data_IF_198085122494
#
_entry.id   IF_198085122494
#
_cell.length_a   1.000
_cell.length_b   1.000
_cell.length_c   1.000
_cell.angle_alpha   90.00
_cell.angle_beta   90.00
_cell.angle_gamma   90.00
#
_symmetry.space_group_name_H-M   'P 1'
#
loop_
_entity.id
_entity.type
_entity.pdbx_description
1 polymer ?
#
# COMPACT_ATOMS: atom_id res chain seq x y z
N UNK A 1 5.59 7.99 55.13
CA UNK A 1 6.05 9.01 54.42
C UNK A 1 6.83 10.59 54.41
N UNK A 2 7.88 10.69 54.04
CA UNK A 2 8.95 11.31 54.80
C UNK A 2 8.49 13.13 54.28
N UNK A 3 8.29 13.08 53.17
CA UNK A 3 8.14 14.17 51.53
C UNK A 3 6.98 14.02 50.95
N UNK A 4 5.77 14.57 50.94
CA UNK A 4 5.31 14.68 49.19
C UNK A 4 4.66 15.65 48.78
N UNK A 5 5.08 16.36 47.74
CA UNK A 5 5.14 17.33 46.99
C UNK A 5 4.35 17.63 45.41
N UNK A 6 3.16 17.43 45.05
CA UNK A 6 3.05 18.05 43.78
C UNK A 6 3.17 18.76 43.17
N UNK A 7 4.16 18.74 41.76
CA UNK A 7 4.50 19.95 41.02
C UNK A 7 3.88 19.61 39.96
N UNK A 8 3.74 20.90 38.46
CA UNK A 8 2.59 20.63 37.82
C UNK A 8 2.82 19.80 36.96
N UNK A 9 4.07 18.97 36.84
CA UNK A 9 4.40 18.04 35.63
C UNK A 9 5.26 16.45 36.38
N UNK A 10 5.45 17.03 38.14
CA UNK A 10 5.61 15.30 38.54
C UNK A 10 5.80 15.42 39.93
N UNK A 11 5.44 14.68 40.53
CA UNK A 11 4.74 14.55 41.88
C UNK A 11 6.61 13.74 42.71
N UNK A 12 6.70 14.30 43.76
CA UNK A 12 8.10 14.04 44.54
C UNK A 12 7.63 13.59 45.47
N UNK A 13 7.58 12.09 46.14
CA UNK A 13 6.84 10.97 46.71
C UNK A 13 8.71 10.27 47.24
N UNK A 14 9.12 10.77 48.73
CA UNK A 14 9.71 10.22 49.75
C UNK A 14 9.22 9.36 50.44
N UNK A 15 9.49 7.80 50.44
CA UNK A 15 8.91 7.31 52.02
C UNK A 15 10.36 6.38 52.17
N UNK A 16 9.96 5.83 52.89
CA UNK A 16 10.98 5.33 53.93
C UNK A 16 10.92 3.86 53.50
N UNK A 17 11.72 3.48 52.40
CA UNK A 17 12.24 2.30 51.51
C UNK A 17 12.47 1.27 52.64
N UNK A 18 13.25 1.36 53.48
CA UNK A 18 13.30 0.00 55.14
C UNK A 18 12.05 -0.58 55.29
N UNK A 19 10.65 -0.10 55.08
CA UNK A 19 9.68 -0.60 55.94
C UNK A 19 8.91 -1.43 54.30
N UNK A 20 9.41 -1.08 53.62
CA UNK A 20 8.32 -1.88 52.53
C UNK A 20 8.89 -3.06 52.28
N UNK A 21 8.57 -4.32 51.22
CA UNK A 21 9.06 -5.45 51.64
C UNK A 21 8.82 -5.24 49.42
N UNK A 22 10.00 -5.83 49.00
CA UNK A 22 10.53 -6.39 47.66
C UNK A 22 9.40 -6.30 46.67
N UNK A 23 8.12 -6.96 47.06
CA UNK A 23 7.05 -6.64 45.79
C UNK A 23 6.53 -5.42 45.55
N UNK A 24 6.28 -4.81 47.01
CA UNK A 24 5.66 -3.41 47.03
C UNK A 24 6.35 -2.34 45.95
N UNK A 25 7.91 -2.49 46.56
CA UNK A 25 8.87 -1.28 45.65
C UNK A 25 8.89 -2.12 44.21
N UNK A 26 9.00 -3.39 43.81
CA UNK A 26 8.70 -3.85 42.50
C UNK A 26 7.28 -3.27 41.85
N UNK A 27 5.89 -3.14 42.49
CA UNK A 27 4.74 -2.60 41.83
C UNK A 27 5.26 -1.24 41.90
N UNK A 28 6.02 -0.45 42.51
CA UNK A 28 5.92 0.88 42.08
C UNK A 28 6.64 0.91 40.81
N UNK A 29 8.12 0.39 40.24
CA UNK A 29 8.81 0.50 38.93
C UNK A 29 7.69 0.29 38.24
N UNK A 30 6.82 -1.02 38.11
CA UNK A 30 6.06 -1.57 36.98
C UNK A 30 4.58 -0.64 36.81
N UNK A 31 4.46 -0.40 37.86
CA UNK A 31 2.74 0.87 37.59
C UNK A 31 2.49 1.63 36.82
N UNK A 32 3.88 2.33 36.37
CA UNK A 32 3.64 3.66 35.59
C UNK A 32 4.07 2.89 34.10
N UNK A 33 5.01 2.42 33.53
CA UNK A 33 4.66 1.45 32.70
C UNK A 33 3.77 0.60 31.85
N UNK A 34 2.91 -0.26 33.21
CA UNK A 34 2.28 -0.85 32.66
C UNK A 34 0.55 -0.37 32.30
N UNK A 35 0.43 1.08 33.23
CA UNK A 35 -0.66 1.63 33.02
C UNK A 35 -1.06 1.83 32.03
N UNK A 36 0.37 2.72 30.94
CA UNK A 36 0.84 3.29 29.82
C UNK A 36 0.00 1.91 28.74
N UNK A 37 0.57 0.95 28.97
CA UNK A 37 0.15 -0.59 28.19
C UNK A 37 -1.39 -1.03 28.09
N UNK A 38 -1.35 -0.77 29.23
CA UNK A 38 -3.05 -0.88 29.69
C UNK A 38 -4.12 0.23 29.02
N UNK A 39 -3.45 1.62 28.78
CA UNK A 39 -4.28 2.43 27.79
C UNK A 39 -4.42 2.04 26.20
N UNK A 40 -3.08 2.07 26.02
CA UNK A 40 -2.86 1.64 24.66
C UNK A 40 -3.56 0.34 24.00
N UNK A 41 -3.42 -1.00 25.28
CA UNK A 41 -4.53 -2.12 25.07
C UNK A 41 -5.94 -1.78 24.90
N UNK A 42 -6.43 -0.75 25.77
CA UNK A 42 -7.98 -0.33 25.86
C UNK A 42 -8.15 0.73 24.31
N UNK A 43 -7.31 2.03 23.92
CA UNK A 43 -7.54 2.41 22.57
C UNK A 43 -7.84 1.06 21.73
N UNK A 44 -7.07 0.47 21.52
CA UNK A 44 -6.87 -0.59 20.96
C UNK A 44 -8.17 -1.23 20.37
N UNK A 45 -8.49 -2.11 21.49
CA UNK A 45 -9.85 -2.29 22.16
C UNK A 45 -11.28 -1.51 21.49
N UNK A 46 -11.07 -0.59 22.10
CA UNK A 46 -12.32 0.95 21.51
C UNK A 46 -12.07 0.63 19.88
N UNK A 47 -10.70 0.71 19.12
CA UNK A 47 -10.64 0.60 17.76
C UNK A 47 -11.68 -0.23 17.48
N UNK A 48 -11.18 -1.47 17.54
CA UNK A 48 -11.67 -3.11 17.31
C UNK A 48 -12.93 -3.43 17.45
N UNK A 49 -13.72 -2.54 18.24
CA UNK A 49 -15.25 -2.33 18.62
C UNK A 49 -15.45 -1.26 17.49
N UNK A 50 -15.18 -0.03 17.63
CA UNK A 50 -15.75 0.70 16.51
C UNK A 50 -15.72 0.31 14.78
N UNK A 51 -14.59 -0.17 14.68
CA UNK A 51 -14.84 -1.01 13.44
C UNK A 51 -15.69 -2.20 13.30
N UNK A 52 -15.65 -3.02 14.19
CA UNK A 52 -17.47 -3.72 13.75
C UNK A 52 -18.56 -3.14 13.76
N UNK A 53 -18.64 -1.78 14.75
CA UNK A 53 -20.11 -1.09 14.80
C UNK A 53 -20.17 -0.45 13.64
N UNK A 54 -18.99 0.22 13.13
CA UNK A 54 -19.45 1.39 12.04
C UNK A 54 -18.52 1.44 11.22
N UNK A 55 -17.84 0.41 10.80
CA UNK A 55 -16.94 -0.13 9.49
C UNK A 55 -15.79 0.86 9.07
N UNK A 56 -15.77 2.01 9.86
CA UNK A 56 -14.67 2.70 9.71
C UNK A 56 -14.47 3.62 10.78
N UNK A 57 -13.37 4.48 11.06
CA UNK A 57 -13.08 5.24 12.39
C UNK A 57 -12.72 6.57 12.13
N UNK A 58 -12.82 7.69 11.97
CA UNK A 58 -11.82 8.93 11.49
C UNK A 58 -10.76 8.52 11.83
N UNK A 59 -9.81 9.31 10.67
CA UNK A 59 -8.35 8.84 11.05
C UNK A 59 -7.57 9.61 11.84
N UNK A 60 -8.45 10.56 12.35
CA UNK A 60 -7.06 11.03 13.50
C UNK A 60 -6.94 10.46 14.47
N UNK A 61 -7.86 9.16 15.04
CA UNK A 61 -7.93 8.11 15.88
C UNK A 61 -6.74 7.30 16.15
N UNK A 62 -6.69 7.20 14.69
CA UNK A 62 -5.54 5.82 14.01
C UNK A 62 -4.28 7.18 14.35
N UNK A 63 -4.00 8.13 14.37
CA UNK A 63 -2.49 8.97 14.01
C UNK A 63 -1.90 8.69 15.30
N UNK A 64 -3.34 9.29 16.81
CA UNK A 64 -3.70 8.85 17.85
C UNK A 64 -2.87 8.06 18.27
N UNK A 65 -3.44 6.25 18.48
CA UNK A 65 -3.25 5.47 18.95
C UNK A 65 -1.84 5.04 18.66
N UNK A 66 -1.58 5.49 17.30
CA UNK A 66 0.12 4.99 16.77
C UNK A 66 1.21 5.69 17.70
N UNK A 67 0.67 7.29 17.98
CA UNK A 67 1.61 8.21 18.61
C UNK A 67 1.14 7.95 20.49
N UNK A 68 0.59 7.34 20.64
CA UNK A 68 0.71 6.92 21.99
C UNK A 68 1.06 5.51 22.13
N UNK A 69 0.68 4.67 21.06
CA UNK A 69 1.80 3.23 21.37
C UNK A 69 2.92 3.22 21.05
N UNK A 70 3.85 3.94 19.95
CA UNK A 70 5.08 4.11 19.97
C UNK A 70 5.45 4.58 21.04
N UNK A 71 4.92 5.79 21.94
CA UNK A 71 5.29 6.76 22.89
C UNK A 71 5.43 5.31 24.24
N UNK A 72 4.14 4.51 24.47
CA UNK A 72 4.73 3.20 25.28
C UNK A 72 5.99 2.76 25.21
N UNK A 73 5.94 1.90 23.78
CA UNK A 73 7.43 1.46 23.31
C UNK A 73 8.54 1.91 23.79
N UNK A 74 8.55 3.65 23.89
CA UNK A 74 9.45 4.25 24.06
C UNK A 74 9.52 4.54 25.59
N UNK A 75 8.90 4.40 26.35
CA UNK A 75 8.76 4.79 27.58
C UNK A 75 9.69 4.68 28.82
N UNK A 76 10.32 3.25 28.91
CA UNK A 76 11.42 2.83 30.05
C UNK A 76 12.42 3.95 29.33
N UNK A 77 12.83 3.92 28.22
CA UNK A 77 14.06 4.46 27.86
C UNK A 77 13.68 6.00 28.10
N UNK A 78 12.95 6.64 27.94
CA UNK A 78 12.09 8.13 27.81
C UNK A 78 12.60 7.96 29.70
N UNK A 79 12.06 7.31 30.84
CA UNK A 79 12.19 7.22 31.94
C UNK A 79 13.19 6.90 32.30
N UNK A 80 14.19 6.18 32.18
CA UNK A 80 15.75 5.95 32.06
C UNK A 80 16.42 7.17 32.02
N UNK A 81 16.33 8.03 30.76
CA UNK A 81 16.65 9.08 30.19
C UNK A 81 16.59 10.96 31.35
N UNK A 82 14.76 10.55 31.29
CA UNK A 82 14.90 11.64 32.61
C UNK A 82 15.55 11.46 34.31
N UNK A 83 15.62 10.15 35.00
CA UNK A 83 16.30 9.73 36.14
C UNK A 83 18.06 10.23 36.12
N UNK A 84 18.35 10.11 34.46
CA UNK A 84 19.87 10.44 34.53
C UNK A 84 20.09 11.18 34.60
N UNK A 85 18.98 12.38 33.75
CA UNK A 85 19.38 13.73 33.47
C UNK A 85 19.05 14.63 35.11
N UNK A 86 18.05 14.19 35.77
CA UNK A 86 17.69 14.75 36.85
C UNK A 86 18.59 14.06 38.03
N UNK A 87 19.63 13.26 37.75
CA UNK A 87 21.14 12.93 39.07
C UNK A 87 20.42 11.84 39.52
N UNK A 88 18.77 11.21 39.54
CA UNK A 88 18.06 10.54 40.34
C UNK A 88 18.64 9.20 40.46
N UNK A 89 19.52 8.62 39.71
CA UNK A 89 20.21 7.37 39.83
C UNK A 89 20.80 7.36 41.47
N UNK A 90 21.90 8.44 41.89
CA UNK A 90 22.19 8.27 42.88
C UNK A 90 21.78 8.60 44.00
N UNK A 91 22.00 7.61 45.10
CA UNK A 91 20.82 7.84 46.27
C UNK A 91 21.45 9.21 47.15
N UNK A 92 20.05 9.84 47.41
CA UNK A 92 20.71 10.91 48.28
C UNK A 92 19.28 11.06 49.21
N UNK A 93 19.48 11.13 50.61
CA UNK A 93 18.24 11.23 51.52
C UNK A 93 17.11 12.31 51.25
N UNK A 94 17.22 13.54 50.51
CA UNK A 94 16.90 14.78 50.51
C UNK A 94 15.72 14.55 48.83
N UNK A 95 16.31 14.05 48.08
CA UNK A 95 15.76 13.72 46.43
C UNK A 95 15.16 12.67 46.76
N UNK A 96 14.27 12.36 45.87
CA UNK A 96 13.72 11.15 45.57
C UNK A 96 14.32 9.90 44.38
N UNK A 97 14.62 9.05 44.41
CA UNK A 97 15.46 7.93 43.83
C UNK A 97 14.45 7.64 42.60
N UNK A 98 15.05 8.11 41.36
CA UNK A 98 14.64 7.14 40.17
C UNK A 98 14.04 5.75 40.08
N UNK A 99 13.05 5.88 39.01
CA UNK A 99 12.32 4.18 39.27
C UNK A 99 13.24 2.89 38.15
N UNK A 100 14.38 3.25 37.60
CA UNK A 100 15.46 2.33 37.34
C UNK A 100 16.64 2.10 38.07
N UNK A 101 16.66 3.43 39.17
CA UNK A 101 18.06 2.73 40.20
C UNK A 101 17.05 2.34 41.35
N UNK A 102 15.84 2.61 41.67
CA UNK A 102 15.12 1.74 43.00
C UNK A 102 15.10 0.69 43.42
N UNK A 103 15.39 0.06 42.03
CA UNK A 103 15.82 -1.35 43.11
C UNK A 103 16.61 -1.67 43.23
N UNK A 104 17.82 -1.27 42.54
CA UNK A 104 19.20 -1.07 42.57
C UNK A 104 19.62 -1.33 44.24
N UNK A 105 19.32 0.01 45.00
CA UNK A 105 18.83 0.91 46.06
C UNK A 105 18.64 0.36 46.86
N UNK A 106 17.28 -0.39 46.79
CA UNK A 106 16.36 -1.47 47.72
C UNK A 106 18.01 -2.65 47.91
N UNK A 107 17.85 -3.27 46.95
CA UNK A 107 19.02 -4.65 47.08
C UNK A 107 20.13 -4.50 47.87
N UNK A 108 20.73 -3.54 47.39
CA UNK A 108 22.58 -2.76 48.03
C UNK A 108 21.81 -2.52 49.64
N UNK A 109 20.61 -2.41 49.82
CA UNK A 109 20.37 -1.68 51.44
C UNK A 109 20.39 -3.44 52.26
N UNK A 110 19.80 -3.91 51.39
CA UNK A 110 19.12 -5.53 52.29
C UNK A 110 20.15 -6.65 52.20
N UNK A 111 21.25 -6.69 51.60
CA UNK A 111 22.13 -7.59 51.00
C UNK A 111 23.82 -7.07 50.60
N UNK A 112 23.88 -5.73 51.05
CA UNK A 112 25.13 -5.21 50.48
C UNK A 112 26.10 -5.13 48.92
N UNK A 113 24.64 -5.84 48.27
CA UNK A 113 24.66 -6.31 46.45
C UNK A 113 23.84 -5.24 45.88
N UNK A 114 24.15 -4.56 45.11
CA UNK A 114 22.84 -4.17 43.90
C UNK A 114 22.35 -4.91 43.07
N UNK A 115 22.98 -5.65 42.42
CA UNK A 115 23.10 -6.37 40.92
C UNK A 115 22.46 -6.91 40.82
N UNK A 116 21.51 -8.00 41.80
CA UNK A 116 20.13 -8.45 41.79
C UNK A 116 19.14 -7.66 41.30
N UNK A 117 19.02 -6.23 41.87
CA UNK A 117 18.12 -4.78 41.57
C UNK A 117 18.31 -4.63 40.02
N UNK A 118 19.47 -4.92 39.65
CA UNK A 118 19.97 -4.38 38.06
C UNK A 118 19.25 -5.70 37.51
N UNK A 119 19.54 -6.35 37.11
CA UNK A 119 19.28 -7.85 36.61
C UNK A 119 17.72 -7.71 36.40
N UNK A 120 16.93 -7.57 37.78
CA UNK A 120 15.59 -7.67 37.89
C UNK A 120 14.99 -6.66 37.11
N UNK A 121 15.30 -5.54 37.35
CA UNK A 121 14.75 -4.19 36.51
C UNK A 121 14.99 -4.34 35.26
N UNK A 122 16.26 -4.46 34.50
CA UNK A 122 16.26 -4.86 33.62
C UNK A 122 15.75 -5.97 32.57
N UNK A 123 15.32 -7.09 33.07
CA UNK A 123 14.56 -8.22 32.96
C UNK A 123 13.38 -7.44 32.50
N UNK A 124 12.01 -6.70 33.70
CA UNK A 124 10.92 -6.54 33.91
C UNK A 124 11.17 -5.50 32.72
N UNK A 125 11.76 -4.21 32.55
CA UNK A 125 11.75 -3.21 30.80
C UNK A 125 11.74 -3.91 29.61
N UNK A 126 12.53 -5.43 29.53
CA UNK A 126 12.54 -6.11 28.68
C UNK A 126 11.33 -6.44 28.41
N UNK A 127 10.84 -7.13 29.03
CA UNK A 127 9.23 -7.88 29.49
C UNK A 127 7.92 -6.77 28.91
N UNK A 128 8.10 -5.92 29.55
CA UNK A 128 7.53 -4.61 29.48
C UNK A 128 7.48 -4.47 27.65
N UNK A 129 8.83 -4.07 27.54
CA UNK A 129 9.12 -4.13 26.02
C UNK A 129 8.61 -4.45 24.70
N UNK A 130 8.77 -5.79 25.06
CA UNK A 130 8.02 -6.98 24.59
C UNK A 130 6.31 -6.75 24.54
N UNK A 131 5.77 -6.67 25.50
CA UNK A 131 4.42 -6.68 25.74
C UNK A 131 4.33 -5.36 25.12
N UNK A 132 4.56 -3.96 24.95
CA UNK A 132 4.30 -3.09 24.44
C UNK A 132 4.72 -2.93 22.62
N UNK A 133 5.27 -4.10 22.32
CA UNK A 133 6.10 -3.85 20.94
C UNK A 133 5.16 -4.95 20.34
N UNK A 134 4.42 -5.95 20.95
CA UNK A 134 3.49 -6.85 20.11
C UNK A 134 2.05 -6.29 20.05
N UNK A 135 1.89 -5.80 21.50
CA UNK A 135 0.18 -4.80 20.93
C UNK A 135 0.24 -3.24 19.97
N UNK A 136 1.62 -2.81 19.92
CA UNK A 136 1.67 -2.09 18.95
C UNK A 136 1.87 -2.19 17.09
N UNK A 137 2.27 -4.25 17.40
CA UNK A 137 2.22 -4.74 16.37
C UNK A 137 1.19 -5.50 15.36
N UNK A 138 0.05 -5.47 16.56
CA UNK A 138 -0.88 -6.31 16.34
C UNK A 138 -1.92 -5.05 16.01
N UNK A 139 -1.80 -3.57 16.23
CA UNK A 139 -2.25 -2.49 16.38
C UNK A 139 -1.98 -2.48 14.59
N UNK A 140 -0.41 -2.13 14.39
CA UNK A 140 -0.07 -1.58 13.02
C UNK A 140 -0.52 -2.74 11.91
N UNK A 141 -0.35 -3.88 12.48
CA UNK A 141 -1.35 -4.81 11.22
C UNK A 141 -2.53 -5.18 10.83
N UNK A 142 -3.15 -5.29 12.16
CA UNK A 142 -4.68 -5.00 11.62
C UNK A 142 -5.30 -4.67 11.68
N UNK A 143 -5.48 -3.09 12.33
CA UNK A 143 -6.13 -1.91 12.30
C UNK A 143 -5.48 -0.28 11.92
N UNK A 144 -4.58 -0.33 11.54
CA UNK A 144 -3.96 0.83 11.42
C UNK A 144 -4.39 1.24 9.80
N UNK A 145 -4.58 2.53 8.99
CA UNK A 145 -5.01 2.46 7.79
C UNK A 145 -6.04 1.53 7.32
N UNK A 146 -7.26 0.70 8.61
CA UNK A 146 -8.04 -0.05 8.41
C UNK A 146 -7.71 -1.34 7.33
N UNK A 147 -6.13 -1.51 8.13
CA UNK A 147 -5.71 -3.21 7.19
C UNK A 147 -4.86 -2.89 6.34
N UNK A 148 -4.84 -1.95 5.76
CA UNK A 148 -4.03 -1.46 4.68
C UNK A 148 -2.75 -2.14 4.44
N UNK A 149 -2.21 -2.02 5.43
CA UNK A 149 -0.67 -2.20 6.41
C UNK A 149 -0.45 -3.70 6.17
N UNK A 150 -1.78 -4.11 6.42
CA UNK A 150 -1.75 -6.10 6.26
C UNK A 150 -1.88 -6.41 4.48
N UNK A 151 -2.56 -5.52 4.17
CA UNK A 151 -2.80 -5.74 2.40
C UNK A 151 -1.31 -6.02 2.27
N UNK A 152 0.01 -4.65 2.34
CA UNK A 152 1.04 -4.37 2.33
C UNK A 152 1.86 -5.59 2.47
N UNK A 153 1.90 -5.55 3.32
CA UNK A 153 2.66 -6.68 4.41
C UNK A 153 2.72 -8.24 3.67
N UNK A 154 1.42 -9.06 3.26
CA UNK A 154 1.02 -9.81 2.58
C UNK A 154 1.36 -9.97 1.38
N UNK A 155 1.46 -9.10 0.60
CA UNK A 155 1.86 -9.19 -0.97
C UNK A 155 2.81 -8.36 -0.98
N UNK A 156 4.06 -7.97 -0.27
CA UNK A 156 5.70 -7.99 -0.18
C UNK A 156 5.81 -9.34 0.63
N UNK A 157 5.38 -10.09 0.95
CA UNK A 157 5.91 -11.32 1.54
C UNK A 157 5.19 -12.52 0.94
N UNK A 158 4.49 -12.52 -0.26
CA UNK A 158 3.46 -13.60 -0.46
C UNK A 158 5.08 -14.41 -1.89
N UNK A 159 5.43 -15.76 -1.87
CA UNK A 159 5.52 -16.02 -2.86
C UNK A 159 4.96 -15.70 -4.23
N UNK A 160 5.07 -15.58 -5.31
CA UNK A 160 4.94 -15.18 -6.71
C UNK A 160 4.24 -16.64 -6.86
N UNK A 161 2.99 -16.18 -7.21
CA UNK A 161 1.57 -17.16 -7.71
C UNK A 161 1.00 -17.76 -6.59
N UNK A 162 1.10 -17.10 -4.94
CA UNK A 162 0.34 -17.47 -4.22
C UNK A 162 -1.23 -16.89 -3.63
N UNK A 163 -1.23 -15.40 -4.64
CA UNK A 163 -2.16 -14.95 -4.67
C UNK A 163 -2.94 -14.90 -6.32
N UNK A 164 -3.99 -14.98 -6.30
CA UNK A 164 -4.62 -14.57 -7.25
C UNK A 164 -4.80 -12.99 -7.77
N UNK A 165 -3.77 -12.01 -8.20
CA UNK A 165 -3.69 -11.11 -8.21
C UNK A 165 -4.43 -10.71 -10.03
N UNK A 166 -4.55 -9.63 -9.81
CA UNK A 166 -5.09 -9.08 -11.26
C UNK A 166 -4.03 -9.03 -12.23
N UNK A 167 -4.00 -9.23 -13.19
CA UNK A 167 -3.02 -8.24 -14.34
C UNK A 167 -2.93 -7.02 -14.16
N UNK A 168 -1.34 -6.35 -14.59
CA UNK A 168 -1.71 -5.00 -14.35
C UNK A 168 -2.28 -4.58 -15.41
N UNK A 169 -3.12 -3.15 -15.39
CA UNK A 169 -4.03 -2.71 -16.12
C UNK A 169 -4.96 -3.55 -16.37
N UNK A 170 -5.74 -4.60 -15.99
CA UNK A 170 -6.96 -5.46 -16.40
C UNK A 170 -8.15 -4.67 -15.82
N UNK A 171 -8.90 -4.66 -16.72
CA UNK A 171 -10.36 -4.24 -16.86
C UNK A 171 -11.45 -5.21 -16.79
N UNK A 172 -12.16 -4.28 -16.41
CA UNK A 172 -13.78 -5.54 -16.18
C UNK A 172 -14.16 -5.10 -18.07
N UNK A 173 -15.54 -6.60 -17.92
CA UNK A 173 -16.23 -6.26 -19.05
C UNK A 173 -16.74 -5.07 -18.80
N UNK A 174 -17.50 -4.51 -17.99
CA UNK A 174 -18.50 -3.29 -17.77
C UNK A 174 -17.70 -2.19 -17.89
N UNK A 175 -16.29 -2.16 -17.06
CA UNK A 175 -15.15 -0.79 -18.07
C UNK A 175 -15.13 -1.20 -19.60
N UNK A 176 -14.89 -1.90 -19.46
CA UNK A 176 -14.34 -1.63 -21.35
C UNK A 176 -15.74 -1.44 -21.92
N UNK A 177 -16.79 -2.02 -21.90
CA UNK A 177 -18.04 -1.77 -22.73
C UNK A 177 -18.26 -0.06 -22.17
N UNK A 178 -18.28 0.24 -20.86
CA UNK A 178 -18.06 1.79 -20.88
C UNK A 178 -17.46 2.42 -21.85
N UNK A 179 -16.04 2.27 -21.55
CA UNK A 179 -15.22 3.02 -22.26
C UNK A 179 -15.60 3.14 -24.00
N UNK A 180 -16.01 1.48 -24.49
CA UNK A 180 -15.72 1.82 -25.77
C UNK A 180 -16.81 2.75 -26.28
N UNK A 181 -18.70 2.50 -25.41
CA UNK A 181 -19.69 3.33 -25.72
C UNK A 181 -19.03 4.56 -25.70
N UNK A 182 -18.65 5.07 -24.68
CA UNK A 182 -17.95 6.94 -24.55
C UNK A 182 -17.09 6.98 -25.57
N UNK A 183 -16.07 6.21 -26.40
CA UNK A 183 -15.25 6.48 -27.12
C UNK A 183 -16.33 6.80 -28.26
N UNK A 184 -17.22 5.66 -28.76
CA UNK A 184 -18.19 5.87 -29.87
C UNK A 184 -19.13 7.18 -30.10
N UNK A 185 -19.45 7.66 -29.06
CA UNK A 185 -20.28 9.16 -28.35
C UNK A 185 -19.24 9.99 -28.63
N UNK A 186 -17.97 9.98 -28.81
CA UNK A 186 -16.99 11.07 -28.56
C UNK A 186 -17.10 12.06 -30.08
N UNK A 187 -17.01 13.27 -30.04
CA UNK A 187 -16.84 13.99 -31.32
C UNK A 187 -15.92 14.94 -30.78
N UNK A 188 -15.11 15.29 -31.48
CA UNK A 188 -13.55 16.26 -31.33
C UNK A 188 -13.82 17.57 -32.56
N UNK A 189 -13.29 18.47 -31.70
CA UNK A 189 -13.74 19.73 -32.41
C UNK A 189 -13.56 19.94 -33.84
N UNK A 190 -12.77 19.25 -34.40
CA UNK A 190 -12.27 19.27 -36.11
C UNK A 190 -12.95 18.46 -36.16
N UNK A 191 -14.19 18.10 -36.05
CA UNK A 191 -14.76 16.83 -36.41
C UNK A 191 -14.69 15.40 -36.95
N UNK A 192 -13.60 15.11 -35.92
CA UNK A 192 -12.35 14.30 -35.54
C UNK A 192 -13.88 13.00 -34.95
N UNK A 193 -13.72 12.08 -34.90
CA UNK A 193 -14.43 10.74 -34.54
C UNK A 193 -13.67 9.70 -34.12
N UNK A 194 -14.38 8.90 -33.13
CA UNK A 194 -13.34 7.33 -32.81
C UNK A 194 -14.38 6.20 -33.36
N UNK A 195 -13.30 5.56 -33.29
CA UNK A 195 -13.64 4.13 -34.09
C UNK A 195 -13.42 2.86 -33.20
N UNK A 196 -13.77 2.40 -33.25
CA UNK A 196 -13.31 1.12 -32.53
C UNK A 196 -13.54 -0.05 -33.45
N UNK A 197 -12.29 -0.89 -33.53
CA UNK A 197 -12.26 -1.79 -34.44
C UNK A 197 -11.77 -3.22 -33.16
N UNK A 198 -12.54 -4.43 -33.81
CA UNK A 198 -12.30 -5.32 -32.76
C UNK A 198 -11.44 -6.87 -34.01
N UNK A 199 -10.57 -7.42 -33.54
CA UNK A 199 -10.16 -8.42 -34.34
C UNK A 199 -9.39 -9.51 -33.62
N UNK A 200 -9.92 -10.60 -34.01
CA UNK A 200 -9.75 -11.96 -33.26
C UNK A 200 -8.23 -12.60 -33.53
N UNK A 201 -7.38 -13.10 -33.18
CA UNK A 201 -6.48 -13.59 -33.34
C UNK A 201 -6.06 -15.07 -32.90
N UNK A 202 -6.11 -15.60 -33.93
CA UNK A 202 -5.80 -16.92 -33.59
C UNK A 202 -4.23 -17.26 -33.75
N UNK A 203 -3.97 -17.28 -32.45
CA UNK A 203 -2.27 -18.04 -32.49
C UNK A 203 -2.37 -19.48 -32.79
N UNK A 204 -2.40 -19.66 -34.00
CA UNK A 204 -1.70 -21.48 -34.23
C UNK A 204 -0.44 -21.39 -33.60
N UNK A 205 0.03 -22.13 -32.71
CA UNK A 205 1.70 -22.41 -32.58
C UNK A 205 2.58 -23.05 -34.31
N UNK A 206 3.14 -22.15 -34.71
CA UNK A 206 3.63 -22.58 -35.66
C UNK A 206 4.82 -23.53 -35.11
N UNK A 207 4.58 -25.23 -35.95
CA UNK A 207 5.35 -26.30 -36.00
C UNK A 207 6.53 -25.22 -36.33
N UNK A 208 7.73 -25.22 -35.78
CA UNK A 208 9.07 -24.69 -36.29
C UNK A 208 9.31 -25.97 -36.91
N UNK A 209 9.56 -26.25 -38.47
CA UNK A 209 9.97 -26.89 -39.80
C UNK A 209 11.32 -27.02 -39.67
N UNK A 210 11.28 -27.66 -38.85
CA UNK A 210 13.27 -29.14 -38.39
C UNK A 210 12.93 -30.20 -37.82
N UNK A 211 11.88 -31.03 -38.47
CA UNK A 211 12.74 -32.57 -38.61
C UNK A 211 11.98 -32.58 -39.88
N UNK A 212 12.75 -33.41 -40.86
CA UNK A 212 12.34 -33.98 -42.16
C UNK A 212 12.03 -35.43 -42.14
N UNK A 213 10.94 -35.56 -42.48
CA UNK A 213 10.63 -36.82 -43.18
C UNK A 213 9.37 -37.98 -41.99
N UNK A 214 8.03 -38.01 -42.68
CA UNK A 214 7.86 -39.27 -42.80
C UNK A 214 6.07 -38.84 -43.40
N UNK A 215 5.34 -38.96 -44.58
CA UNK A 215 3.81 -39.23 -44.50
C UNK A 215 3.32 -40.25 -43.81
N UNK A 216 2.57 -39.84 -42.60
CA UNK A 216 1.63 -40.44 -41.65
C UNK A 216 0.56 -40.33 -42.07
N UNK A 217 -0.23 -41.41 -43.24
CA UNK A 217 -1.99 -41.04 -43.65
C UNK A 217 -2.57 -41.67 -42.17
N UNK A 218 -3.23 -40.59 -41.52
CA UNK A 218 -4.22 -40.39 -40.28
C UNK A 218 -5.00 -39.68 -40.06
N UNK A 219 -6.08 -40.49 -40.46
CA UNK A 219 -7.57 -39.36 -40.36
C UNK A 219 -8.03 -39.19 -38.94
N UNK A 220 -7.91 -37.96 -38.41
CA UNK A 220 -8.58 -37.60 -37.25
C UNK A 220 -7.56 -37.05 -36.31
N UNK A 221 -7.01 -35.69 -36.37
CA UNK A 221 -6.44 -35.17 -34.98
C UNK A 221 -6.97 -34.04 -34.73
N UNK A 222 -7.26 -33.92 -33.69
CA UNK A 222 -7.82 -32.94 -33.36
C UNK A 222 -6.98 -31.17 -33.84
N UNK A 223 -7.79 -30.33 -34.10
CA UNK A 223 -6.85 -29.19 -34.15
C UNK A 223 -6.11 -28.75 -33.33
N UNK A 224 -5.12 -27.96 -33.70
CA UNK A 224 -4.65 -27.88 -32.50
C UNK A 224 -4.87 -26.26 -31.50
N UNK A 225 -5.23 -26.54 -30.11
CA UNK A 225 -5.70 -25.69 -29.69
C UNK A 225 -5.43 -24.22 -29.21
N UNK A 226 -5.40 -23.52 -30.45
CA UNK A 226 -4.95 -22.10 -30.75
C UNK A 226 -5.43 -21.66 -29.87
N UNK A 227 -4.17 -21.14 -29.35
CA UNK A 227 -5.05 -19.59 -28.25
C UNK A 227 -5.42 -18.36 -28.94
N UNK A 228 -6.35 -18.42 -28.77
CA UNK A 228 -7.61 -17.04 -29.50
C UNK A 228 -7.46 -15.68 -28.50
N UNK A 229 -6.71 -14.67 -28.91
CA UNK A 229 -6.73 -13.58 -28.16
C UNK A 229 -7.52 -12.28 -28.97
N UNK A 230 -8.57 -11.63 -28.39
CA UNK A 230 -9.11 -10.45 -29.29
C UNK A 230 -8.20 -9.12 -28.69
N UNK A 231 -8.07 -8.84 -29.96
CA UNK A 231 -7.78 -6.98 -30.02
C UNK A 231 -8.73 -6.16 -30.53
N UNK A 232 -9.05 -5.25 -29.18
CA UNK A 232 -9.71 -3.96 -29.21
C UNK A 232 -9.44 -2.92 -29.00
N UNK A 233 -9.53 -2.09 -30.77
CA UNK A 233 -8.19 -0.98 -31.01
C UNK A 233 -9.75 -0.08 -31.07
N UNK A 234 -9.12 1.30 -30.14
CA UNK A 234 -10.11 2.82 -30.42
C UNK A 234 -9.26 3.74 -31.34
N UNK A 235 -9.37 4.32 -32.47
CA UNK A 235 -8.84 4.75 -33.33
C UNK A 235 -9.47 5.98 -33.37
N UNK A 236 -8.79 7.30 -33.00
CA UNK A 236 -9.26 8.85 -33.74
C UNK A 236 -9.23 8.99 -35.17
N UNK A 237 -10.28 9.16 -35.97
CA UNK A 237 -10.39 9.05 -37.06
C UNK A 237 -10.15 11.09 -37.54
N UNK A 238 -8.89 11.33 -38.08
CA UNK A 238 -9.06 12.68 -38.33
C UNK A 238 -9.79 12.81 -40.06
N UNK A 239 -10.68 14.12 -40.41
CA UNK A 239 -11.18 14.40 -41.47
C UNK A 239 -10.20 14.03 -42.59
N UNK A 240 -8.65 14.18 -42.26
CA UNK A 240 -7.50 14.12 -43.47
C UNK A 240 -7.65 12.56 -43.64
N UNK A 241 -8.19 12.05 -43.17
CA UNK A 241 -7.73 10.52 -43.40
C UNK A 241 -7.15 9.69 -42.11
N UNK A 242 -6.12 10.36 -41.93
CA UNK A 242 -5.44 9.87 -40.82
C UNK A 242 -6.00 9.12 -39.76
N UNK A 243 -5.70 7.70 -39.65
CA UNK A 243 -6.11 7.00 -38.09
C UNK A 243 -4.76 6.75 -37.08
N UNK A 244 -5.04 7.60 -35.82
CA UNK A 244 -4.45 7.31 -34.93
C UNK A 244 -5.22 6.58 -33.65
N UNK A 245 -4.02 6.12 -33.08
CA UNK A 245 -4.55 4.85 -31.91
C UNK A 245 -4.57 5.73 -30.51
N UNK A 246 -5.77 5.66 -29.91
CA UNK A 246 -6.37 6.42 -29.21
C UNK A 246 -6.16 5.29 -27.73
N UNK A 247 -7.06 4.13 -28.18
CA UNK A 247 -6.42 2.76 -26.76
C UNK A 247 -6.70 1.41 -27.65
N UNK A 248 -5.92 0.57 -26.67
CA UNK A 248 -5.61 -0.87 -27.05
C UNK A 248 -6.36 -1.11 -25.95
N UNK A 249 -6.29 -2.74 -26.11
CA UNK A 249 -7.23 -3.46 -25.28
C UNK A 249 -7.08 -4.75 -25.63
N UNK A 250 -6.33 -5.62 -24.81
CA UNK A 250 -6.41 -7.56 -25.53
C UNK A 250 -6.89 -8.08 -24.46
N UNK A 251 -7.56 -8.88 -24.97
CA UNK A 251 -8.47 -10.00 -24.14
C UNK A 251 -7.46 -11.27 -24.25
N UNK A 252 -6.72 -11.69 -22.93
CA UNK A 252 -6.15 -13.18 -23.21
C UNK A 252 -6.63 -14.20 -23.49
N UNK A 253 -6.29 -15.63 -23.83
CA UNK A 253 -6.90 -16.72 -23.63
C UNK A 253 -7.77 -17.03 -22.24
N UNK A 254 -7.00 -16.68 -21.32
CA UNK A 254 -7.53 -16.92 -19.94
C UNK A 254 -8.44 -16.06 -19.42
N UNK A 255 -8.66 -14.96 -20.97
CA UNK A 255 -10.48 -14.16 -20.32
C UNK A 255 -9.55 -13.10 -19.63
N UNK A 256 -8.73 -12.71 -19.19
CA UNK A 256 -8.40 -11.53 -18.47
C UNK A 256 -7.84 -10.28 -20.02
N UNK A 257 -8.75 -9.41 -19.60
CA UNK A 257 -8.51 -8.35 -20.32
C UNK A 257 -7.79 -7.38 -19.83
N UNK A 258 -6.94 -6.38 -20.72
CA UNK A 258 -5.47 -5.62 -20.58
C UNK A 258 -5.33 -4.96 -21.23
N UNK A 259 -5.04 -3.20 -20.73
CA UNK A 259 -4.66 -2.55 -21.46
C UNK A 259 -3.42 -2.39 -21.79
N UNK A 260 -3.27 -2.32 -23.56
CA UNK A 260 -1.82 -1.97 -23.83
C UNK A 260 -1.30 -0.99 -24.03
N UNK A 261 -0.55 -0.83 -23.12
CA UNK A 261 0.32 1.13 -23.03
C UNK A 261 1.88 0.85 -24.33
N UNK A 262 1.89 1.77 -25.20
CA UNK A 262 3.08 1.37 -25.67
C UNK A 262 2.79 1.26 -27.27
N UNK A 263 3.28 1.63 -28.53
CA UNK A 263 3.48 1.35 -29.59
C UNK A 263 3.73 0.15 -29.93
N UNK A 264 3.07 -1.04 -30.10
CA UNK A 264 3.22 -2.42 -30.23
C UNK A 264 2.91 -2.75 -31.71
N UNK A 265 4.11 -1.14 -32.16
CA UNK A 265 3.81 -1.01 -34.53
C UNK A 265 4.76 -2.48 -34.48
N UNK A 266 4.32 -3.69 -34.40
CA UNK A 266 5.06 -4.97 -35.11
C UNK A 266 3.57 -5.59 -35.95
N UNK A 267 3.68 -5.54 -37.17
CA UNK A 267 3.59 -6.69 -38.24
C UNK A 267 1.74 -6.59 -38.32
N UNK A 268 1.40 -5.81 -38.90
CA UNK A 268 -0.43 -6.06 -39.70
C UNK A 268 -0.59 -4.53 -40.23
N UNK A 269 -0.21 -4.20 -40.95
CA UNK A 269 -0.56 -2.60 -41.88
C UNK A 269 0.25 -2.13 -42.98
N UNK A 270 0.46 -2.93 -43.43
CA UNK A 270 1.16 -2.38 -44.97
C UNK A 270 0.77 -3.35 -46.19
N UNK A 271 -0.43 -3.72 -46.14
CA UNK A 271 -0.76 -4.53 -47.39
C UNK A 271 -2.22 -3.93 -48.05
N UNK A 272 -2.18 -2.60 -48.52
CA UNK A 272 -3.67 -2.34 -49.11
C UNK A 272 -3.04 -1.12 -49.27
N UNK A 273 -2.94 -0.42 -51.03
CA UNK A 273 -2.75 0.42 -51.39
C UNK A 273 -1.03 1.12 -52.20
N UNK A 274 -0.46 0.10 -53.12
CA UNK A 274 0.33 0.61 -53.88
C UNK A 274 -0.22 0.42 -54.89
N UNK A 275 -0.79 1.37 -55.74
CA UNK A 275 -1.98 1.01 -57.23
C UNK A 275 -1.83 2.44 -57.63
N UNK A 276 -0.87 2.93 -59.03
CA UNK A 276 -0.39 4.39 -59.12
C UNK A 276 -0.20 5.33 -59.10
N UNK A 277 0.94 6.02 -59.41
CA UNK A 277 1.46 6.99 -59.88
C UNK A 277 3.06 6.91 -60.00
N UNK A 278 3.60 6.91 -61.23
CA UNK A 278 4.87 7.26 -61.42
C UNK A 278 4.94 8.95 -61.98
N UNK A 279 5.63 9.84 -61.03
CA UNK A 279 6.45 10.78 -62.01
C UNK A 279 7.86 10.69 -61.69
N UNK A 280 8.93 10.54 -62.79
CA UNK A 280 10.42 10.60 -62.33
C UNK A 280 10.74 12.08 -62.38
N UNK A 281 11.50 12.40 -61.50
CA UNK A 281 12.97 12.81 -61.89
C UNK A 281 13.91 13.84 -60.84
N UNK A 282 15.22 13.15 -60.81
CA UNK A 282 16.15 13.73 -60.42
C UNK A 282 17.49 14.10 -59.17
N UNK A 283 18.12 13.50 -59.26
CA UNK A 283 19.40 13.22 -58.83
C UNK A 283 19.74 14.31 -57.41
N UNK A 284 21.04 13.67 -56.84
CA UNK A 284 21.92 13.46 -56.92
C UNK A 284 22.98 12.53 -55.64
N UNK A 285 23.57 11.99 -55.63
CA UNK A 285 24.28 11.27 -54.67
C UNK A 285 25.15 12.06 -53.69
N UNK A 286 25.36 11.44 -52.86
CA UNK A 286 27.03 11.27 -51.85
C UNK A 286 27.19 10.05 -51.03
N UNK A 287 27.45 9.54 -50.34
CA UNK A 287 28.46 8.54 -49.65
C UNK A 287 28.56 9.00 -48.27
N UNK A 288 28.75 8.35 -47.21
CA UNK A 288 29.41 7.52 -46.39
C UNK A 288 28.49 7.35 -45.24
N UNK A 289 28.85 6.06 -44.34
CA UNK A 289 27.99 5.41 -43.24
C UNK A 289 28.80 5.86 -42.50
N UNK A 290 28.46 5.99 -41.08
CA UNK A 290 28.65 5.48 -39.71
C UNK A 290 27.89 5.25 -38.88
N UNK A 291 27.97 3.89 -38.17
CA UNK A 291 27.33 3.69 -37.40
C UNK A 291 27.08 4.02 -35.89
N UNK A 292 25.99 4.36 -34.99
CA UNK A 292 25.66 4.21 -33.70
C UNK A 292 25.49 5.44 -32.86
N UNK A 293 24.28 5.86 -32.03
CA UNK A 293 24.24 5.83 -30.54
C UNK A 293 23.21 7.57 -30.56
N UNK A 294 21.91 6.71 -31.18
CA UNK A 294 20.59 7.91 -30.09
C UNK A 294 20.29 7.45 -28.99
N UNK A 295 20.93 8.58 -27.81
CA UNK A 295 20.82 8.67 -26.75
C UNK A 295 19.45 8.98 -26.35
N UNK A 296 18.57 8.10 -25.33
CA UNK A 296 17.79 8.22 -24.42
C UNK A 296 17.20 9.74 -23.85
N UNK A 297 16.95 10.40 -24.62
CA UNK A 297 16.69 11.51 -23.81
C UNK A 297 15.48 11.57 -23.09
N UNK A 298 14.91 11.52 -21.91
CA UNK A 298 14.26 11.72 -20.98
C UNK A 298 13.76 12.64 -20.85
N UNK A 299 12.33 12.76 -21.48
CA UNK A 299 11.84 14.33 -21.11
C UNK A 299 10.38 14.02 -20.10
N UNK A 300 10.94 14.88 -18.26
CA UNK A 300 9.86 14.28 -17.62
C UNK A 300 8.73 15.88 -17.96
N UNK A 301 7.65 15.34 -17.67
CA UNK A 301 6.47 16.30 -17.81
C UNK A 301 6.07 16.42 -16.04
N UNK A 302 6.03 17.38 -16.03
CA UNK A 302 5.09 18.04 -14.48
C UNK A 302 3.76 17.82 -14.33
N UNK A 303 3.51 17.05 -12.96
CA UNK A 303 2.37 16.96 -12.06
C UNK A 303 0.93 18.00 -13.10
N UNK A 304 0.01 17.70 -13.31
CA UNK A 304 -1.49 18.25 -13.48
C UNK A 304 -2.98 17.65 -12.78
N UNK A 305 -3.52 18.00 -11.58
CA UNK A 305 -4.11 17.66 -11.15
C UNK A 305 -5.60 17.82 -11.32
N UNK A 306 -5.98 16.95 -10.57
CA UNK A 306 -7.54 16.07 -11.51
C UNK A 306 -8.38 16.66 -10.57
N UNK A 307 -9.60 17.72 -11.26
CA UNK A 307 -10.34 17.99 -10.55
C UNK A 307 -11.18 17.14 -10.21
N UNK A 308 -11.96 16.52 -9.23
CA UNK A 308 -13.07 15.86 -9.12
C UNK A 308 -14.31 16.42 -9.50
N UNK A 309 -15.13 16.31 -10.59
CA UNK A 309 -16.28 17.10 -10.47
C UNK A 309 -17.45 16.21 -9.56
N UNK A 310 -17.93 16.41 -9.16
CA UNK A 310 -19.04 15.79 -8.29
C UNK A 310 -20.37 16.51 -8.95
N UNK A 311 -21.47 15.04 -9.42
CA UNK A 311 -22.96 15.12 -9.96
C UNK A 311 -23.38 16.48 -9.58
N UNK A 312 -24.18 17.55 -10.14
CA UNK A 312 -25.06 18.42 -9.52
C UNK A 312 -26.61 17.50 -9.82
N UNK A 313 -26.92 17.16 -8.57
CA UNK A 313 -28.49 16.74 -8.71
C UNK A 313 -29.00 18.09 -8.52
N UNK A 314 -29.91 18.16 -9.94
CA UNK A 314 -30.98 18.93 -9.30
C UNK A 314 -32.45 18.41 -9.30
N UNK A 315 -33.43 19.41 -9.09
CA UNK A 315 -34.90 19.49 -9.39
C UNK A 315 -35.62 18.56 -8.57
N UNK A 316 -36.32 18.85 -7.09
CA UNK A 316 -37.56 18.41 -6.80
C UNK A 316 -38.60 18.19 -7.75
N UNK A 317 -39.35 16.68 -8.07
CA UNK A 317 -40.71 16.74 -7.98
C UNK A 317 -41.34 16.00 -6.98
N UNK A 318 -42.13 17.05 -6.23
CA UNK A 318 -43.14 16.08 -5.27
C UNK A 318 -44.18 15.78 -5.60
N UNK A 319 -44.20 14.40 -5.37
CA UNK A 319 -45.69 13.86 -5.52
C UNK A 319 -46.31 13.36 -4.27
N UNK A 320 -46.85 13.62 -3.18
CA UNK A 320 -47.74 13.34 -1.94
C UNK A 320 -48.37 12.09 -2.23
N UNK A 321 -48.41 11.15 -1.78
CA UNK A 321 -49.27 10.10 -1.33
C UNK A 321 -49.62 9.77 -0.33
N UNK A 322 -51.01 10.59 0.03
CA UNK A 322 -51.49 10.15 1.69
C UNK A 322 -52.39 8.75 1.45
N UNK A 323 -52.35 8.00 2.36
CA UNK A 323 -52.32 6.72 2.91
C UNK A 323 -54.78 7.49 2.99
N UNK A 324 -55.26 6.62 2.97
CA UNK A 324 -56.95 5.95 3.30
C UNK A 324 -57.54 5.48 2.41
N UNK A 325 -57.63 4.38 2.84
CA UNK A 325 -58.95 3.34 3.07
C UNK A 325 -58.86 1.64 2.68
#
# INVERSE_FOLDING_TARGET
VNKFQLHAHTVELIYQSSLLHTREELTMVVVGPLTLNAVTLLLVLIRWGCQLIFGSLPSFTSNFIMAQGVWTVLDPLAVFTVDAVLGRLAYSPDTPVGDAAKLYWHFYRAERSGAAGVIITLFLYTVHFLLSITILAIYLLRFHNDGRMLDTFQRLTAKEGMYFLPHDLELSNQELSYIVKKAEQWRGFNGERRKVAVYDHIWTAEDPLLSSGAPSDGEGAPPPEGETSTHVIIYTLYPSGIKQRYRHFLRQPDGAITEVIGETEGTTATEDMAGLGQSSANQTEDKDGASASLQLRKRKKRFGRTHRIEPVAGSGCGSSFAPDQ
#
